data_IF_900637477486
#
_entry.id   IF_900637477486
#
_cell.length_a   1.000
_cell.length_b   1.000
_cell.length_c   1.000
_cell.angle_alpha   90.00
_cell.angle_beta   90.00
_cell.angle_gamma   90.00
#
_symmetry.space_group_name_H-M   'P 1'
#
loop_
_entity.id
_entity.type
_entity.pdbx_description
1 polymer ?
#
# COMPACT_ATOMS: atom_id res chain seq x y z
N UNK A 1 7.63 -12.06 10.49
CA UNK A 1 7.50 -11.89 8.85
C UNK A 1 7.58 -10.61 8.32
N UNK A 2 8.73 -9.56 7.77
CA UNK A 2 8.15 -8.79 7.03
C UNK A 2 8.68 -8.93 5.53
N UNK A 3 7.51 -8.54 4.78
CA UNK A 3 7.52 -8.22 3.11
C UNK A 3 7.40 -6.98 2.80
N UNK A 4 8.23 -7.02 1.56
CA UNK A 4 7.62 -5.79 1.12
C UNK A 4 6.36 -5.66 0.23
N UNK A 5 6.19 -4.22 -0.47
CA UNK A 5 4.73 -4.61 -1.82
C UNK A 5 5.31 -5.00 -3.08
N UNK A 6 4.89 -5.80 -3.62
CA UNK A 6 5.03 -5.88 -5.15
C UNK A 6 4.75 -4.74 -5.31
N UNK A 7 5.37 -4.29 -6.78
CA UNK A 7 5.29 -3.31 -7.83
C UNK A 7 5.11 -3.28 -9.06
N UNK A 8 3.68 -3.48 -9.95
CA UNK A 8 3.95 -4.32 -10.84
C UNK A 8 4.37 -2.72 -11.96
N UNK A 9 4.86 -3.60 -12.97
CA UNK A 9 5.37 -2.75 -14.23
C UNK A 9 4.80 -1.26 -14.36
N UNK A 10 3.69 -1.68 -15.06
CA UNK A 10 3.18 -0.31 -14.94
C UNK A 10 3.10 0.64 -14.06
N UNK A 11 2.60 0.46 -12.69
CA UNK A 11 2.44 1.30 -11.66
C UNK A 11 3.98 1.96 -11.75
N UNK A 12 5.27 1.10 -11.88
CA UNK A 12 6.74 1.97 -12.00
C UNK A 12 6.38 2.95 -13.26
N UNK A 13 6.28 2.71 -14.25
CA UNK A 13 6.08 3.73 -15.67
C UNK A 13 5.05 5.02 -14.98
N UNK A 14 4.15 4.78 -14.12
CA UNK A 14 3.47 5.47 -13.67
C UNK A 14 3.79 7.07 -12.83
N UNK A 15 4.90 5.67 -11.55
CA UNK A 15 5.25 6.74 -11.13
C UNK A 15 7.00 7.62 -11.56
N UNK A 16 7.14 6.50 -12.27
CA UNK A 16 8.46 7.57 -13.03
C UNK A 16 8.07 8.80 -14.03
N UNK A 17 6.79 8.42 -14.71
CA UNK A 17 6.19 10.09 -15.32
C UNK A 17 5.64 10.91 -14.40
N UNK A 18 5.07 10.25 -13.25
CA UNK A 18 4.57 11.70 -12.07
C UNK A 18 6.35 12.17 -11.98
N UNK A 19 7.20 11.31 -11.77
CA UNK A 19 8.74 11.85 -11.44
C UNK A 19 8.83 13.13 -12.71
N UNK A 20 9.12 12.55 -13.80
CA UNK A 20 9.70 13.09 -14.73
C UNK A 20 8.39 14.64 -14.75
N UNK A 21 7.26 14.69 -14.70
CA UNK A 21 6.13 15.81 -14.79
C UNK A 21 6.67 16.87 -13.85
N UNK A 22 7.01 16.68 -12.99
CA UNK A 22 7.41 17.26 -11.42
C UNK A 22 8.91 17.70 -11.98
N UNK A 23 9.72 17.00 -12.79
CA UNK A 23 10.85 17.71 -12.90
C UNK A 23 10.45 18.87 -14.20
N UNK A 24 9.59 18.48 -15.07
CA UNK A 24 9.28 19.14 -16.42
C UNK A 24 8.68 20.50 -15.78
N UNK A 25 7.94 20.73 -14.79
CA UNK A 25 7.03 21.77 -14.37
C UNK A 25 8.36 22.57 -13.54
N UNK A 26 9.46 22.05 -12.91
CA UNK A 26 10.21 23.39 -12.24
C UNK A 26 11.13 23.83 -13.54
N UNK A 27 11.04 23.32 -14.47
CA UNK A 27 12.20 23.30 -15.87
C UNK A 27 11.52 24.69 -16.76
N UNK A 28 9.89 24.59 -16.49
CA UNK A 28 8.87 26.21 -17.38
C UNK A 28 8.27 26.56 -16.21
N UNK A 29 9.02 26.45 -15.01
CA UNK A 29 8.35 27.63 -14.01
C UNK A 29 8.61 28.66 -14.29
N UNK A 30 8.15 29.97 -14.05
CA UNK A 30 8.48 31.63 -14.12
C UNK A 30 9.38 31.94 -12.87
N UNK A 31 10.39 32.78 -13.15
CA UNK A 31 11.23 33.16 -11.83
C UNK A 31 10.60 33.50 -10.99
N UNK A 32 9.62 34.55 -11.01
CA UNK A 32 8.61 34.48 -9.67
C UNK A 32 8.58 33.48 -8.73
N UNK A 33 8.31 32.33 -9.59
CA UNK A 33 7.18 31.62 -9.05
C UNK A 33 8.60 30.01 -8.45
N UNK A 34 9.53 30.04 -9.13
CA UNK A 34 10.53 28.97 -9.05
C UNK A 34 10.90 28.67 -7.87
N UNK A 35 11.10 29.08 -7.11
CA UNK A 35 11.43 28.48 -5.41
C UNK A 35 9.74 27.68 -4.87
N UNK A 36 8.74 28.54 -4.96
CA UNK A 36 7.62 27.79 -4.58
C UNK A 36 7.44 26.65 -5.39
N UNK A 37 7.60 26.37 -6.92
CA UNK A 37 7.03 25.25 -7.58
C UNK A 37 8.02 24.21 -7.17
N UNK A 38 9.67 24.20 -6.92
CA UNK A 38 10.60 23.71 -6.26
C UNK A 38 10.05 23.12 -4.78
N UNK A 39 10.16 23.94 -4.13
CA UNK A 39 9.73 23.79 -2.98
C UNK A 39 8.65 22.30 -2.61
N UNK A 40 7.77 22.55 -3.63
CA UNK A 40 6.03 22.02 -3.76
C UNK A 40 6.47 20.36 -4.23
N UNK A 41 7.39 20.55 -5.07
CA UNK A 41 8.19 19.13 -6.13
C UNK A 41 8.95 18.53 -5.08
N UNK A 42 9.36 19.16 -4.78
CA UNK A 42 10.35 18.41 -3.61
C UNK A 42 9.85 17.87 -2.50
N UNK A 43 8.52 17.95 -1.83
CA UNK A 43 7.77 17.55 -0.81
C UNK A 43 6.92 16.64 -1.78
N UNK A 44 6.37 16.25 -2.71
CA UNK A 44 5.68 15.75 -3.61
C UNK A 44 6.90 14.59 -3.75
N UNK A 45 8.15 14.64 -4.39
CA UNK A 45 9.14 13.77 -4.69
C UNK A 45 9.33 13.03 -3.37
N UNK A 46 9.67 14.05 -2.24
CA UNK A 46 9.84 12.96 -0.86
C UNK A 46 8.77 11.74 -0.55
N UNK A 47 7.49 12.63 -0.43
CA UNK A 47 6.07 11.67 -0.16
C UNK A 47 6.36 10.67 -1.45
N UNK A 48 5.92 10.55 -2.37
CA UNK A 48 5.90 9.56 -3.52
C UNK A 48 6.87 8.35 -3.38
N UNK A 49 8.50 8.83 -2.87
CA UNK A 49 9.52 8.49 -2.64
C UNK A 49 8.96 7.88 -1.17
N UNK A 50 8.74 7.95 -0.20
CA UNK A 50 8.67 7.38 0.75
C UNK A 50 7.48 6.32 0.54
N UNK A 51 6.31 6.38 0.05
CA UNK A 51 5.37 5.43 -0.54
C UNK A 51 5.77 4.25 -0.76
N UNK A 52 7.16 4.28 -2.03
CA UNK A 52 7.38 3.68 -2.94
C UNK A 52 8.19 2.79 -2.42
N UNK A 53 9.06 3.04 -1.21
CA UNK A 53 10.36 1.96 -0.91
C UNK A 53 9.66 2.00 0.46
N UNK A 54 8.68 2.36 1.39
CA UNK A 54 8.11 2.52 2.57
C UNK A 54 7.06 1.81 2.61
N UNK A 55 6.37 1.25 1.55
CA UNK A 55 5.58 0.04 1.26
C UNK A 55 5.51 -1.28 2.15
N UNK A 56 5.09 -2.23 2.90
CA UNK A 56 5.67 -3.08 3.45
C UNK A 56 4.38 -3.71 4.27
N UNK A 57 4.25 -4.77 4.61
CA UNK A 57 3.50 -5.12 5.37
C UNK A 57 4.23 -6.76 6.45
N UNK A 58 3.69 -6.91 7.63
CA UNK A 58 4.88 -7.12 8.83
C UNK A 58 3.63 -8.03 9.57
N UNK A 59 3.96 -9.20 9.52
CA UNK A 59 3.19 -10.28 10.73
C UNK A 59 3.51 -10.21 11.99
N UNK A 60 3.16 -9.28 13.21
CA UNK A 60 3.75 -9.45 14.43
C UNK A 60 3.16 -10.48 14.84
N UNK A 61 3.23 -10.65 16.67
CA UNK A 61 2.64 -11.66 17.46
C UNK A 61 1.02 -11.44 17.43
N UNK A 62 0.92 -10.23 17.60
CA UNK A 62 -0.58 -10.43 17.64
C UNK A 62 -1.78 -9.46 16.49
N UNK A 63 -0.77 -9.15 15.81
CA UNK A 63 -1.54 -8.10 14.90
C UNK A 63 -0.71 -8.10 13.19
N UNK A 64 -1.37 -7.55 11.93
CA UNK A 64 -0.39 -7.53 10.96
C UNK A 64 -0.35 -5.55 10.90
N UNK A 65 1.00 -6.05 10.43
CA UNK A 65 0.89 -4.66 10.42
C UNK A 65 1.10 -3.92 8.75
N UNK A 66 0.70 -3.01 8.29
CA UNK A 66 0.14 -2.62 7.40
C UNK A 66 1.24 -1.05 7.08
N UNK A 67 2.01 -0.79 6.40
CA UNK A 67 2.84 0.85 6.56
C UNK A 67 2.63 0.65 4.50
N UNK A 68 2.23 2.52 4.27
CA UNK A 68 2.63 2.65 2.66
C UNK A 68 2.92 4.34 3.45
N UNK A 69 3.83 4.58 3.23
CA UNK A 69 4.83 5.74 3.38
C UNK A 69 4.82 6.58 5.26
N UNK A 70 3.56 7.22 5.08
CA UNK A 70 3.13 7.81 6.11
C UNK A 70 2.00 7.05 6.60
N UNK A 71 1.16 6.47 5.83
CA UNK A 71 0.39 6.03 6.54
C UNK A 71 0.47 4.52 7.21
N UNK A 72 -0.23 4.08 8.03
CA UNK A 72 0.00 2.65 8.90
C UNK A 72 -1.45 2.04 9.30
N UNK A 73 -1.45 0.90 9.35
CA UNK A 73 -2.97 0.03 9.82
C UNK A 73 -2.36 -1.07 10.74
N UNK A 74 -2.61 -1.04 11.91
CA UNK A 74 -2.52 -2.23 12.73
C UNK A 74 -3.94 -3.32 12.88
N UNK A 75 -3.98 -4.15 12.20
CA UNK A 75 -5.05 -5.38 12.29
C UNK A 75 -4.74 -5.86 13.12
N UNK A 76 -5.34 -6.14 14.31
CA UNK A 76 -5.60 -7.23 15.09
C UNK A 76 -5.96 -8.60 14.65
N UNK A 77 -5.24 -9.46 14.90
CA UNK A 77 -5.70 -11.32 14.53
C UNK A 77 -7.50 -11.56 14.11
N UNK A 78 -7.66 -11.65 15.24
CA UNK A 78 -8.91 -12.02 16.02
C UNK A 78 -10.21 -10.91 15.13
N UNK A 79 -9.97 -9.36 14.80
CA UNK A 79 -10.62 -8.91 13.68
C UNK A 79 -10.78 -9.58 12.41
N UNK A 80 -9.82 -9.90 11.82
CA UNK A 80 -9.90 -10.90 10.70
C UNK A 80 -11.07 -11.00 10.36
N UNK A 81 -11.93 -10.68 9.65
CA UNK A 81 -13.00 -11.58 9.30
C UNK A 81 -12.66 -12.60 7.84
N UNK A 82 -11.97 -12.47 7.00
CA UNK A 82 -11.89 -12.62 5.68
C UNK A 82 -10.59 -12.53 5.10
N UNK A 83 -10.05 -13.22 4.51
CA UNK A 83 -8.78 -12.89 3.47
C UNK A 83 -8.69 -13.45 2.36
N UNK A 84 -9.16 -12.67 1.21
CA UNK A 84 -9.10 -13.51 -0.13
C UNK A 84 -7.96 -12.85 -1.02
N UNK A 85 -7.45 -13.85 -2.47
CA UNK A 85 -7.02 -13.47 -3.07
C UNK A 85 -7.70 -12.76 -4.10
N UNK A 86 -7.42 -11.27 -3.98
CA UNK A 86 -7.84 -10.80 -5.50
C UNK A 86 -6.98 -10.06 -6.59
N UNK A 87 -7.56 -10.07 -7.95
CA UNK A 87 -7.01 -8.95 -8.79
C UNK A 87 -7.91 -8.11 -8.57
N UNK A 88 -7.30 -6.54 -8.41
CA UNK A 88 -8.20 -5.60 -8.46
C UNK A 88 -7.39 -4.12 -8.27
N UNK A 89 -7.90 -3.29 -8.78
CA UNK A 89 -7.06 -1.59 -8.64
C UNK A 89 -7.52 -0.61 -7.29
N UNK A 90 -8.42 -1.14 -6.85
CA UNK A 90 -8.54 -0.10 -5.39
C UNK A 90 -7.48 -0.03 -5.21
N UNK A 91 -6.93 1.74 -5.18
CA UNK A 91 -6.22 1.95 -4.26
C UNK A 91 -6.20 2.10 -2.71
N UNK A 92 -5.50 0.95 -1.93
CA UNK A 92 -4.67 0.86 -0.49
C UNK A 92 -3.56 1.06 0.12
N UNK A 93 -2.97 0.22 0.53
CA UNK A 93 -1.56 -0.42 1.25
C UNK A 93 -1.39 -1.06 0.07
N UNK A 94 -1.52 -0.90 -1.55
CA UNK A 94 -0.75 -2.03 -2.33
C UNK A 94 -0.60 -1.26 -3.35
N UNK A 95 0.50 -1.25 -4.15
CA UNK A 95 0.84 -1.06 -5.34
C UNK A 95 1.23 -2.05 -6.31
N UNK A 96 0.45 -3.37 -6.50
CA UNK A 96 0.34 -4.41 -7.49
C UNK A 96 -1.11 -4.54 -7.50
N UNK A 97 -1.24 -5.39 -8.99
CA UNK A 97 -3.20 -5.65 -9.24
C UNK A 97 -3.13 -6.77 -8.57
N UNK A 98 -2.31 -7.92 -7.94
CA UNK A 98 -2.09 -8.78 -7.06
C UNK A 98 -2.09 -8.69 -5.87
N UNK A 99 -3.40 -8.85 -5.06
CA UNK A 99 -3.88 -8.19 -3.68
C UNK A 99 -4.43 -9.83 -3.46
N UNK A 100 -4.52 -9.04 -1.50
CA UNK A 100 -4.84 -9.79 -0.67
C UNK A 100 -6.07 -8.76 -0.18
N UNK A 101 -7.04 -8.90 -0.39
CA UNK A 101 -8.26 -8.15 0.43
C UNK A 101 -8.33 -9.01 1.73
N UNK A 102 -8.52 -7.83 2.86
CA UNK A 102 -8.54 -8.61 4.21
C UNK A 102 -9.73 -7.72 4.53
N UNK A 103 -10.27 -8.74 4.75
CA UNK A 103 -11.79 -7.30 5.87
C UNK A 103 -11.94 -7.66 7.10
N UNK A 104 -12.44 -6.75 8.11
CA UNK A 104 -12.46 -6.90 9.50
C UNK A 104 -13.69 -6.64 10.22
N UNK A 105 -13.92 -7.49 11.23
CA UNK A 105 -15.03 -7.53 11.73
C UNK A 105 -15.26 -6.28 12.57
N UNK A 106 -16.97 -5.65 12.51
CA UNK A 106 -17.28 -4.33 13.52
C UNK A 106 -17.09 -3.01 12.24
N UNK A 107 -16.49 -3.39 10.92
CA UNK A 107 -16.55 -2.19 10.39
C UNK A 107 -17.36 -2.81 8.75
N UNK A 108 -17.82 -1.34 8.16
CA UNK A 108 -17.99 -1.19 6.74
C UNK A 108 -17.15 -1.81 5.81
N UNK A 109 -17.67 -1.53 5.10
CA UNK A 109 -16.92 -2.39 3.91
C UNK A 109 -15.79 -1.31 3.58
N UNK A 110 -16.17 -0.19 3.33
CA UNK A 110 -15.18 1.26 3.06
C UNK A 110 -13.73 1.37 4.00
N UNK A 111 -14.43 0.98 5.22
CA UNK A 111 -13.34 1.35 6.25
C UNK A 111 -12.83 -0.11 6.94
N UNK A 112 -13.44 -1.31 6.71
CA UNK A 112 -13.26 -2.22 7.00
C UNK A 112 -12.59 -3.34 6.07
N UNK A 113 -12.10 -2.60 4.66
CA UNK A 113 -11.63 -3.12 4.07
C UNK A 113 -9.88 -3.05 3.10
N UNK A 114 -8.92 -3.66 3.84
CA UNK A 114 -7.67 -3.47 3.77
C UNK A 114 -7.14 -4.12 2.44
N UNK A 115 -6.47 -3.37 1.62
CA UNK A 115 -5.68 -4.24 0.27
C UNK A 115 -4.16 -4.34 0.67
N UNK A 116 -3.57 -5.62 0.25
CA UNK A 116 -2.02 -5.60 0.61
C UNK A 116 -1.47 -6.19 -0.58
N UNK A 117 -0.16 -5.74 -0.98
CA UNK A 117 0.00 -6.18 -2.00
C UNK A 117 1.67 -7.39 -2.27
N UNK A 118 1.60 -8.15 -0.71
CA UNK A 118 3.15 -8.77 -0.63
C UNK A 118 3.66 -9.04 -1.48
N UNK A 119 5.31 -9.19 -2.11
CA UNK A 119 6.23 -9.80 -2.87
C UNK A 119 5.43 -11.22 -2.90
N UNK A 120 5.64 -11.77 -1.69
CA UNK A 120 5.25 -13.45 -1.34
C UNK A 120 4.15 -13.80 -1.32
N UNK A 121 3.31 -13.40 -2.32
CA UNK A 121 1.92 -13.22 -2.07
C UNK A 121 0.98 -14.75 -1.35
N UNK A 122 1.90 -15.75 -1.93
CA UNK A 122 1.12 -16.93 -1.52
C UNK A 122 1.82 -17.39 0.16
N UNK A 123 2.99 -17.26 0.14
CA UNK A 123 3.65 -17.53 1.64
C UNK A 123 2.92 -16.65 2.06
N UNK A 124 3.09 -15.63 2.17
CA UNK A 124 2.55 -14.47 3.51
C UNK A 124 0.88 -14.72 3.79
N UNK A 125 0.07 -15.42 2.32
CA UNK A 125 -1.12 -15.38 2.45
C UNK A 125 -1.70 -16.94 3.16
N UNK A 126 -0.66 -18.09 3.57
CA UNK A 126 -0.63 -19.27 4.38
C UNK A 126 0.04 -19.08 5.76
N UNK A 127 1.11 -17.73 5.73
CA UNK A 127 1.26 -17.70 7.09
C UNK A 127 0.17 -16.50 8.41
N UNK A 128 -0.20 -15.75 7.34
CA UNK A 128 -1.65 -14.90 7.67
C UNK A 128 -2.60 -15.64 8.11
N UNK A 129 -2.94 -16.41 7.27
CA UNK A 129 -4.45 -17.11 7.75
C UNK A 129 -4.27 -18.19 9.32
N UNK A 130 -2.82 -19.11 9.23
CA UNK A 130 -2.50 -19.56 10.14
C UNK A 130 -2.57 -18.68 11.34
N UNK A 131 -2.38 -17.37 11.67
CA UNK A 131 -2.69 -16.34 12.67
C UNK A 131 -4.49 -15.92 12.92
N UNK A 132 -5.23 -15.83 12.36
CA UNK A 132 -6.71 -15.60 12.32
C UNK A 132 -7.16 -16.89 12.93
N UNK A 133 -7.83 -16.06 14.03
CA UNK A 133 -8.66 -17.27 14.64
C UNK A 133 -10.12 -17.51 14.13
N UNK A 134 -10.61 -16.15 13.92
CA UNK A 134 -12.40 -15.87 13.42
C UNK A 134 -12.09 -15.40 12.10
N UNK A 135 -11.70 -16.48 10.92
CA UNK A 135 -12.15 -16.30 9.80
C UNK A 135 -13.25 -17.06 9.30
N UNK A 136 -14.09 -16.16 8.36
CA UNK A 136 -15.20 -16.36 8.41
C UNK A 136 -14.58 -17.51 7.01
N UNK A 137 -14.96 -19.08 7.08
CA UNK A 137 -14.40 -19.95 5.83
C UNK A 137 -15.66 -19.59 4.85
N UNK A 138 -16.04 -18.90 4.23
CA UNK A 138 -16.80 -19.26 2.81
C UNK A 138 -16.60 -20.45 2.06
N UNK A 139 -17.35 -21.26 2.31
CA UNK A 139 -18.25 -21.75 1.03
C UNK A 139 -18.23 -21.25 -0.12
#
# INVERSE_FOLDING_TARGET
MRVKSAIDWWIKILIWLIFAILIGSTLFASSDEVTTVVFVNLLLFAFLAWIYWGTYYELKEEYLYCASGPFFERIPYDRIKSIRLTENLFSSFALSTKRLEIRQHGKGFITGTTYISPTKRQEFYQELIKRCKNLEIKE
#
